data_IF_384313041538
#
_entry.id   IF_384313041538
#
_cell.length_a   1.000
_cell.length_b   1.000
_cell.length_c   1.000
_cell.angle_alpha   90.00
_cell.angle_beta   90.00
_cell.angle_gamma   90.00
#
_symmetry.space_group_name_H-M   'P 1'
#
loop_
_entity.id
_entity.type
_entity.pdbx_description
1 polymer ?
#
# COMPACT_ATOMS: atom_id res chain seq x y z
N UNK A 1 -9.62 3.41 -51.60
CA UNK A 1 -9.31 4.66 -50.04
C UNK A 1 -10.60 4.38 -49.45
N UNK A 2 -11.51 4.27 -49.90
CA UNK A 2 -12.98 4.42 -49.18
C UNK A 2 -12.93 2.84 -48.55
N UNK A 3 -12.39 1.40 -48.56
CA UNK A 3 -12.21 0.31 -47.74
C UNK A 3 -11.35 0.47 -46.65
N UNK A 4 -10.39 1.61 -46.45
CA UNK A 4 -9.61 1.44 -45.31
C UNK A 4 -10.14 2.01 -44.66
N UNK A 5 -10.40 3.58 -45.06
CA UNK A 5 -11.25 4.40 -44.00
C UNK A 5 -12.58 3.48 -43.37
N UNK A 6 -13.41 2.86 -43.74
CA UNK A 6 -13.99 1.66 -43.11
C UNK A 6 -13.84 0.41 -42.08
N UNK A 7 -12.67 0.45 -42.47
CA UNK A 7 -11.70 -0.40 -41.94
C UNK A 7 -11.14 -0.05 -40.35
N UNK A 8 -10.58 1.65 -40.60
CA UNK A 8 -9.64 2.21 -39.87
C UNK A 8 -11.03 3.00 -38.29
N UNK A 9 -12.46 3.25 -39.09
CA UNK A 9 -13.67 3.98 -38.72
C UNK A 9 -14.27 2.88 -38.10
N UNK A 10 -14.47 1.27 -38.10
CA UNK A 10 -14.84 0.19 -37.36
C UNK A 10 -14.08 -0.38 -36.43
N UNK A 11 -12.41 -0.34 -36.44
CA UNK A 11 -11.64 -0.53 -35.42
C UNK A 11 -11.91 0.45 -34.50
N UNK A 12 -11.81 2.03 -34.83
CA UNK A 12 -12.57 2.99 -33.57
C UNK A 12 -13.04 3.34 -33.12
N UNK A 13 -14.75 2.63 -33.55
CA UNK A 13 -15.60 2.36 -32.89
C UNK A 13 -15.76 0.89 -32.26
N UNK A 14 -15.17 0.05 -32.70
CA UNK A 14 -14.85 -1.44 -31.60
C UNK A 14 -14.37 -1.36 -30.27
N UNK A 15 -12.87 -0.83 -30.44
CA UNK A 15 -12.49 0.14 -29.55
C UNK A 15 -13.24 1.33 -28.15
N UNK A 16 -13.77 2.35 -28.62
CA UNK A 16 -14.75 2.55 -28.20
C UNK A 16 -15.97 1.98 -27.28
N UNK A 17 -16.29 1.52 -28.44
CA UNK A 17 -17.57 0.62 -27.77
C UNK A 17 -17.15 -0.45 -26.72
N UNK A 18 -15.90 -1.11 -26.92
CA UNK A 18 -15.26 -1.91 -25.42
C UNK A 18 -14.83 -1.25 -24.56
N UNK A 19 -14.23 0.31 -24.72
CA UNK A 19 -14.28 1.26 -23.48
C UNK A 19 -15.39 1.23 -22.89
N UNK A 20 -16.22 1.73 -23.20
CA UNK A 20 -17.96 1.87 -23.08
C UNK A 20 -18.29 0.60 -21.85
N UNK A 21 -17.69 -0.79 -22.29
CA UNK A 21 -17.84 -1.57 -21.31
C UNK A 21 -16.89 -1.44 -20.08
N UNK A 22 -16.18 -0.75 -20.22
CA UNK A 22 -15.43 -0.46 -18.76
C UNK A 22 -15.91 0.16 -17.88
N UNK A 23 -17.14 1.38 -18.07
CA UNK A 23 -17.94 1.93 -17.41
C UNK A 23 -18.94 0.37 -16.43
N UNK A 24 -18.77 -0.29 -16.43
CA UNK A 24 -19.76 -1.89 -15.91
C UNK A 24 -18.52 -1.62 -14.50
N UNK A 25 -17.09 -0.98 -14.41
CA UNK A 25 -16.63 -0.91 -13.26
C UNK A 25 -17.11 -0.05 -12.35
N UNK A 26 -17.93 0.81 -12.76
CA UNK A 26 -18.77 2.03 -12.17
C UNK A 26 -19.83 0.81 -10.47
N UNK A 27 -19.94 -0.33 -10.83
CA UNK A 27 -20.28 -1.09 -10.39
C UNK A 27 -19.67 -1.57 -8.98
N UNK A 28 -18.31 -1.54 -8.69
CA UNK A 28 -17.13 -1.47 -8.08
C UNK A 28 -17.96 -0.22 -6.61
N UNK A 29 -18.30 0.89 -7.47
CA UNK A 29 -18.68 2.50 -6.38
C UNK A 29 -19.86 1.52 -5.86
N UNK A 30 -20.32 0.72 -5.86
CA UNK A 30 -22.00 -0.18 -5.17
C UNK A 30 -21.50 -0.85 -3.61
N UNK A 31 -20.26 -1.50 -4.13
CA UNK A 31 -19.25 -1.87 -3.31
C UNK A 31 -18.41 -1.45 -2.20
N UNK A 32 -18.14 -0.66 -2.56
CA UNK A 32 -17.31 -0.05 -2.13
C UNK A 32 -18.30 1.01 -1.11
N UNK A 33 -19.76 1.52 -1.44
CA UNK A 33 -20.64 1.63 -0.20
C UNK A 33 -21.14 0.79 0.45
N UNK A 34 -21.03 -0.32 0.41
CA UNK A 34 -21.18 -1.42 1.24
C UNK A 34 -20.39 -1.71 2.18
N UNK A 35 -18.84 -1.11 2.13
CA UNK A 35 -17.84 -2.07 3.11
C UNK A 35 -18.15 -1.90 4.47
N UNK A 36 -18.30 -0.41 5.10
CA UNK A 36 -18.87 -0.60 6.10
C UNK A 36 -19.41 -1.92 7.29
N UNK A 37 -21.00 -2.19 6.36
CA UNK A 37 -21.00 -3.46 6.50
C UNK A 37 -20.48 -4.88 6.40
N UNK A 38 -19.45 -4.82 5.43
CA UNK A 38 -18.67 -5.94 5.62
C UNK A 38 -17.31 -6.06 6.67
N UNK A 39 -17.26 -4.83 6.85
CA UNK A 39 -16.03 -4.59 7.59
C UNK A 39 -16.23 -5.19 9.26
N UNK A 40 -17.67 -5.48 9.54
CA UNK A 40 -17.90 -5.85 10.84
C UNK A 40 -17.30 -7.48 10.99
N UNK A 41 -16.95 -8.21 9.90
CA UNK A 41 -16.52 -9.81 9.55
C UNK A 41 -14.93 -9.50 8.98
N UNK A 42 -14.27 -9.78 9.93
CA UNK A 42 -12.67 -9.75 9.70
C UNK A 42 -12.30 -10.50 8.30
N UNK A 43 -13.21 -11.62 8.09
CA UNK A 43 -12.76 -12.66 7.22
C UNK A 43 -13.35 -11.73 6.03
N UNK A 44 -14.35 -11.25 5.55
CA UNK A 44 -14.76 -10.75 4.91
C UNK A 44 -14.02 -9.20 4.32
N UNK A 45 -13.47 -8.54 5.30
CA UNK A 45 -12.18 -7.66 4.53
C UNK A 45 -11.25 -8.27 4.02
N UNK A 46 -10.86 -9.57 4.41
CA UNK A 46 -9.39 -10.35 4.41
C UNK A 46 -9.77 -10.88 2.57
N UNK A 47 -10.96 -11.37 2.25
CA UNK A 47 -11.25 -11.77 1.03
C UNK A 47 -11.56 -10.84 0.36
N UNK A 48 -12.46 -9.50 0.60
CA UNK A 48 -12.58 -8.17 -0.43
C UNK A 48 -11.37 -7.81 -0.71
N UNK A 49 -9.82 -7.55 0.53
CA UNK A 49 -8.64 -7.09 -0.29
C UNK A 49 -7.92 -8.29 -1.13
N UNK A 50 -8.01 -9.57 -0.78
CA UNK A 50 -8.32 -10.69 -1.51
C UNK A 50 -8.08 -10.42 -3.07
N UNK A 51 -9.84 -10.31 -3.08
CA UNK A 51 -10.38 -10.05 -4.57
C UNK A 51 -9.96 -8.59 -5.40
N UNK A 52 -9.87 -7.61 -4.40
CA UNK A 52 -9.23 -6.47 -4.88
C UNK A 52 -7.89 -6.27 -5.61
N UNK A 53 -6.97 -6.92 -4.59
CA UNK A 53 -5.79 -7.24 -5.22
C UNK A 53 -5.39 -7.92 -6.69
N UNK A 54 -6.46 -9.48 -6.53
CA UNK A 54 -6.28 -9.90 -7.42
C UNK A 54 -7.27 -8.92 -8.80
N UNK A 55 -8.17 -8.21 -8.48
CA UNK A 55 -8.85 -7.27 -10.02
C UNK A 55 -7.90 -6.29 -10.04
N UNK A 56 -6.80 -5.76 -9.39
CA UNK A 56 -5.89 -4.78 -9.77
C UNK A 56 -4.79 -5.95 -10.43
N UNK A 57 -4.05 -6.67 -10.20
CA UNK A 57 -3.23 -7.81 -10.97
C UNK A 57 -3.57 -7.73 -12.38
N UNK A 58 -5.38 -8.34 -12.23
CA UNK A 58 -5.63 -8.55 -13.56
C UNK A 58 -6.36 -7.68 -14.79
N UNK A 59 -5.90 -6.10 -14.24
CA UNK A 59 -6.35 -4.91 -14.69
C UNK A 59 -4.97 -5.08 -15.80
N UNK A 60 -3.72 -4.37 -14.91
CA UNK A 60 -2.61 -4.80 -15.20
C UNK A 60 -2.01 -5.64 -16.12
N UNK A 61 -2.57 -6.97 -16.04
CA UNK A 61 -2.36 -7.50 -16.88
C UNK A 61 -3.07 -7.71 -18.40
N UNK A 62 -3.77 -7.13 -18.35
CA UNK A 62 -4.68 -6.93 -19.39
C UNK A 62 -3.86 -5.43 -20.42
N UNK A 63 -3.38 -4.83 -19.35
CA UNK A 63 -2.60 -3.22 -20.34
C UNK A 63 -1.18 -3.92 -19.99
N UNK A 64 -0.32 -4.38 -19.48
CA UNK A 64 1.07 -5.45 -19.86
C UNK A 64 0.83 -6.09 -21.60
N UNK A 65 -0.70 -6.67 -21.38
CA UNK A 65 -0.44 -7.34 -23.03
C UNK A 65 -1.11 -6.61 -23.82
N UNK A 66 -1.69 -5.60 -23.62
CA UNK A 66 -2.22 -4.34 -24.81
C UNK A 66 -0.97 -3.76 -24.94
N UNK A 67 -0.07 -3.33 -24.17
CA UNK A 67 1.36 -3.10 -24.27
C UNK A 67 1.90 -3.43 -25.98
N UNK A 68 2.38 -4.62 -25.12
CA UNK A 68 3.34 -5.59 -26.37
C UNK A 68 1.98 -6.02 -27.13
N UNK A 69 1.18 -6.48 -27.63
CA UNK A 69 -0.21 -6.63 -29.09
C UNK A 69 0.26 -5.28 -29.71
N UNK A 70 0.59 -3.75 -29.42
CA UNK A 70 0.22 -2.27 -30.00
C UNK A 70 1.87 -2.27 -30.09
N UNK A 71 2.87 -2.81 -29.31
CA UNK A 71 3.94 -2.41 -30.11
C UNK A 71 4.74 -3.55 -30.78
N UNK A 72 4.39 -4.97 -31.10
CA UNK A 72 5.17 -5.71 -31.50
C UNK A 72 4.78 -5.80 -33.27
N UNK A 73 3.78 -5.36 -33.91
CA UNK A 73 3.96 -4.93 -35.82
C UNK A 73 5.01 -3.28 -35.79
N UNK A 74 5.17 -2.82 -34.77
CA UNK A 74 6.19 -1.59 -35.10
C UNK A 74 7.14 -1.54 -34.37
N UNK A 75 7.80 -2.69 -33.71
CA UNK A 75 9.04 -3.20 -33.63
C UNK A 75 9.84 -3.52 -34.35
N UNK A 76 11.17 -2.97 -34.91
CA UNK A 76 12.63 -3.02 -35.97
C UNK A 76 12.91 -4.30 -35.63
N UNK A 77 13.30 -4.49 -34.24
CA UNK A 77 13.49 -5.85 -33.78
C UNK A 77 12.51 -6.73 -32.44
N UNK A 78 12.80 -7.92 -33.04
CA UNK A 78 11.68 -8.68 -32.53
C UNK A 78 11.92 -8.95 -31.18
N UNK A 79 12.39 -8.04 -29.64
CA UNK A 79 12.98 -8.34 -28.49
C UNK A 79 11.70 -7.87 -27.45
N UNK A 80 10.34 -7.92 -28.05
CA UNK A 80 9.24 -7.97 -26.96
C UNK A 80 8.79 -9.07 -26.19
N UNK A 81 8.35 -9.16 -25.05
CA UNK A 81 8.05 -9.76 -23.85
C UNK A 81 7.10 -10.89 -24.50
N UNK A 82 6.23 -10.36 -25.57
CA UNK A 82 5.61 -11.70 -26.41
C UNK A 82 6.54 -12.54 -26.89
N UNK A 83 7.60 -11.54 -28.03
CA UNK A 83 8.27 -12.73 -28.95
C UNK A 83 9.37 -13.29 -28.13
N UNK A 84 9.75 -12.68 -26.76
CA UNK A 84 10.46 -13.82 -25.47
C UNK A 84 9.67 -14.93 -25.00
N UNK A 85 8.54 -15.03 -25.22
CA UNK A 85 7.67 -15.50 -24.89
C UNK A 85 7.23 -16.79 -25.96
N UNK A 86 7.40 -16.54 -27.23
CA UNK A 86 7.16 -17.31 -28.15
C UNK A 86 8.62 -18.38 -28.61
N UNK A 87 9.41 -17.78 -27.98
CA UNK A 87 11.13 -18.33 -28.46
C UNK A 87 10.49 -19.61 -27.21
N UNK A 88 10.19 -18.92 -25.79
CA UNK A 88 10.24 -20.03 -24.92
C UNK A 88 9.60 -21.25 -25.00
N UNK A 89 8.43 -20.97 -25.74
CA UNK A 89 7.51 -22.21 -25.77
C UNK A 89 7.35 -22.75 -27.32
N UNK A 90 8.47 -22.04 -27.94
CA UNK A 90 8.86 -22.52 -29.26
C UNK A 90 6.97 -22.92 -30.23
N UNK A 91 6.90 -21.51 -29.68
CA UNK A 91 5.00 -21.35 -30.45
C UNK A 91 5.95 -19.79 -31.22
N UNK A 92 6.20 -20.22 -32.83
CA UNK A 92 6.99 -18.41 -33.43
C UNK A 92 5.85 -17.78 -34.40
N UNK A 93 5.91 -16.64 -33.98
CA UNK A 93 4.93 -15.93 -35.00
C UNK A 93 5.61 -15.94 -36.39
N UNK A 94 4.91 -16.21 -37.59
CA UNK A 94 4.63 -15.61 -38.91
C UNK A 94 4.97 -14.59 -39.11
N UNK A 95 5.78 -13.82 -39.93
CA UNK A 95 5.78 -12.90 -41.04
C UNK A 95 4.64 -12.22 -41.28
N UNK A 96 3.50 -12.53 -41.92
CA UNK A 96 2.23 -12.07 -41.75
C UNK A 96 1.43 -11.34 -40.62
N UNK A 97 2.52 -11.65 -38.81
CA UNK A 97 1.67 -11.35 -37.52
C UNK A 97 1.06 -12.21 -37.21
N UNK A 98 0.80 -13.34 -38.05
CA UNK A 98 -0.03 -14.47 -37.26
C UNK A 98 0.23 -15.68 -36.55
N UNK A 99 -0.09 -16.30 -35.59
CA UNK A 99 0.49 -17.65 -35.09
C UNK A 99 1.06 -17.04 -33.69
N UNK A 100 2.43 -17.63 -33.17
CA UNK A 100 2.12 -16.90 -31.76
C UNK A 100 2.02 -18.21 -30.57
N UNK A 101 2.12 -18.00 -28.94
CA UNK A 101 1.54 -18.38 -28.09
C UNK A 101 0.49 -18.37 -28.10
N UNK A 102 -0.60 -19.46 -27.51
CA UNK A 102 -1.50 -19.79 -26.92
C UNK A 102 -2.15 -18.69 -26.04
N UNK A 103 -3.44 -17.81 -26.39
CA UNK A 103 -3.86 -17.04 -25.28
C UNK A 103 -4.12 -17.19 -24.20
N UNK A 104 -3.98 -18.38 -23.64
CA UNK A 104 -4.09 -19.14 -22.34
C UNK A 104 -2.88 -18.55 -21.82
N UNK A 105 -1.90 -18.91 -22.63
CA UNK A 105 -0.21 -19.30 -22.14
C UNK A 105 -0.15 -17.59 -21.78
N UNK A 106 -0.43 -16.42 -23.02
CA UNK A 106 -0.20 -15.36 -22.91
C UNK A 106 -0.70 -14.63 -21.52
N UNK A 107 -2.24 -14.87 -21.35
CA UNK A 107 -2.60 -14.20 -20.26
C UNK A 107 -2.52 -15.11 -19.04
N UNK A 108 -1.61 -16.48 -18.70
CA UNK A 108 -1.11 -16.67 -17.67
C UNK A 108 0.16 -15.86 -17.30
N UNK A 109 0.85 -15.66 -18.16
CA UNK A 109 2.21 -15.09 -18.25
C UNK A 109 2.08 -13.61 -18.08
N UNK A 110 1.84 -13.22 -18.54
CA UNK A 110 0.72 -11.87 -18.52
C UNK A 110 0.01 -11.33 -16.72
N UNK A 111 -0.48 -12.70 -16.10
CA UNK A 111 -0.73 -12.35 -15.01
C UNK A 111 0.28 -12.39 -13.84
N UNK A 112 1.43 -13.89 -14.32
CA UNK A 112 2.11 -14.20 -13.41
C UNK A 112 3.19 -13.02 -13.55
N UNK A 113 3.88 -11.90 -14.69
CA UNK A 113 4.31 -10.86 -14.78
C UNK A 113 4.26 -9.98 -13.71
N UNK A 114 2.66 -9.51 -13.81
CA UNK A 114 2.27 -8.73 -12.61
C UNK A 114 2.20 -8.80 -11.58
N UNK A 115 1.77 -10.07 -11.24
CA UNK A 115 1.23 -10.98 -9.70
C UNK A 115 3.27 -10.46 -8.82
N UNK A 116 4.00 -10.85 -9.90
CA UNK A 116 5.21 -10.69 -9.48
C UNK A 116 5.86 -9.63 -9.06
N UNK A 117 5.84 -8.62 -10.06
CA UNK A 117 5.90 -7.08 -9.90
C UNK A 117 5.06 -6.40 -9.07
N UNK A 118 4.20 -6.77 -9.01
CA UNK A 118 3.34 -5.92 -7.60
C UNK A 118 3.74 -6.55 -6.27
N UNK A 119 3.91 -7.69 -6.11
CA UNK A 119 4.57 -8.08 -4.64
C UNK A 119 5.96 -8.06 -5.02
N UNK A 120 6.61 -7.72 -5.66
CA UNK A 120 8.00 -6.96 -5.29
C UNK A 120 9.00 -8.63 -5.49
N UNK A 121 8.84 -9.69 -5.85
CA UNK A 121 9.41 -10.95 -6.46
C UNK A 121 10.53 -10.80 -7.16
N UNK A 122 9.61 -10.75 -8.00
CA UNK A 122 10.80 -10.36 -9.62
C UNK A 122 11.05 -11.53 -9.98
N UNK A 123 11.31 -12.60 -10.03
CA UNK A 123 12.01 -14.00 -10.54
C UNK A 123 12.85 -13.82 -11.94
N UNK A 124 12.49 -12.62 -12.50
CA UNK A 124 13.36 -12.29 -13.79
C UNK A 124 13.08 -13.06 -14.75
N UNK A 125 12.14 -14.02 -15.02
CA UNK A 125 11.81 -14.89 -16.57
C UNK A 125 10.86 -14.56 -17.32
N UNK A 126 10.43 -13.28 -16.89
CA UNK A 126 9.45 -12.35 -17.86
C UNK A 126 9.94 -11.13 -17.50
N UNK A 127 10.75 -10.19 -18.35
CA UNK A 127 11.34 -8.97 -18.28
C UNK A 127 10.59 -8.31 -19.25
N UNK A 128 10.88 -6.62 -18.32
CA UNK A 128 10.45 -5.80 -20.01
C UNK A 128 11.74 -5.35 -20.93
N UNK A 129 11.51 -5.67 -21.71
CA UNK A 129 12.42 -5.39 -22.99
C UNK A 129 12.38 -4.16 -23.91
N UNK A 130 11.38 -3.23 -24.37
CA UNK A 130 11.30 -2.38 -24.85
C UNK A 130 10.95 -0.86 -23.75
N UNK A 131 10.87 0.11 -24.39
CA UNK A 131 10.91 1.48 -23.46
C UNK A 131 9.17 1.71 -22.75
N UNK A 132 8.61 1.09 -23.44
CA UNK A 132 7.45 1.69 -23.18
C UNK A 132 6.83 0.31 -22.18
N UNK A 133 7.49 -0.84 -22.10
CA UNK A 133 7.57 -2.11 -21.24
C UNK A 133 8.17 -1.68 -19.83
N UNK A 134 9.04 -0.86 -19.63
CA UNK A 134 10.16 -0.81 -19.25
C UNK A 134 9.15 0.71 -18.09
N UNK A 135 8.81 1.66 -18.70
CA UNK A 135 7.96 2.52 -18.48
C UNK A 135 6.49 2.19 -17.17
N UNK A 136 6.37 1.55 -18.09
CA UNK A 136 4.69 0.31 -17.60
C UNK A 136 5.22 -0.30 -16.19
N UNK A 137 6.35 -1.41 -16.51
CA UNK A 137 6.81 -1.70 -14.94
C UNK A 137 7.47 -1.13 -13.86
N UNK A 138 7.77 0.33 -14.26
CA UNK A 138 8.23 1.48 -12.97
C UNK A 138 7.04 2.17 -12.45
N UNK A 139 6.09 1.81 -13.63
CA UNK A 139 4.68 2.80 -12.98
C UNK A 139 3.99 1.48 -11.61
N UNK A 140 3.88 0.01 -12.14
CA UNK A 140 3.38 -1.11 -11.57
C UNK A 140 4.50 -1.02 -10.19
N UNK A 141 5.87 -1.10 -9.92
CA UNK A 141 6.69 -1.07 -9.12
C UNK A 141 6.56 -0.17 -8.01
N UNK A 142 6.51 1.27 -8.70
CA UNK A 142 5.46 2.31 -8.06
C UNK A 142 3.98 2.65 -7.11
N UNK A 143 3.00 1.48 -7.89
CA UNK A 143 2.29 1.54 -7.08
C UNK A 143 2.31 0.65 -6.22
N UNK A 144 3.24 -0.60 -5.74
CA UNK A 144 3.78 -1.11 -4.86
C UNK A 144 4.64 -0.31 -3.75
N UNK A 145 5.29 0.49 -4.07
CA UNK A 145 6.51 1.41 -3.62
C UNK A 145 6.05 2.13 -2.66
N UNK A 146 5.09 2.42 -1.57
CA UNK A 146 5.21 3.04 -0.95
C UNK A 146 5.81 3.20 0.44
N UNK A 147 6.05 1.38 0.82
CA UNK A 147 6.42 1.06 1.71
C UNK A 147 8.19 1.26 1.87
N UNK A 148 8.43 0.84 0.46
CA UNK A 148 10.04 1.09 -0.42
C UNK A 148 10.77 2.36 0.02
N UNK A 149 9.89 3.39 -1.11
CA UNK A 149 10.29 4.58 -0.91
C UNK A 149 10.51 5.13 0.37
N UNK A 150 9.68 5.18 1.20
CA UNK A 150 9.75 5.48 2.83
C UNK A 150 10.81 5.06 3.06
N UNK A 151 10.91 2.95 3.54
CA UNK A 151 12.46 2.68 3.85
C UNK A 151 13.64 2.95 3.80
N UNK A 152 13.83 3.76 2.21
CA UNK A 152 14.81 4.23 1.42
C UNK A 152 15.18 5.31 1.87
N UNK A 153 14.48 6.19 2.18
CA UNK A 153 14.57 7.70 3.18
C UNK A 153 15.04 7.44 4.51
N UNK A 154 14.39 6.14 5.50
CA UNK A 154 15.10 6.10 6.75
C UNK A 154 16.64 5.32 6.22
N UNK A 155 17.14 4.59 5.60
CA UNK A 155 18.64 3.58 5.13
C UNK A 155 19.50 4.88 4.62
N UNK A 156 19.03 5.83 3.71
CA UNK A 156 19.76 6.99 3.42
C UNK A 156 19.90 7.92 4.59
N UNK A 157 19.12 8.18 5.81
CA UNK A 157 19.41 9.26 6.94
C UNK A 157 20.41 8.22 8.01
N UNK A 158 20.31 6.95 7.98
CA UNK A 158 21.22 6.15 8.41
C UNK A 158 22.62 6.01 8.49
N UNK A 159 22.29 5.91 6.95
CA UNK A 159 23.76 6.02 5.88
C UNK A 159 24.75 7.10 6.30
N UNK A 160 23.54 8.28 5.71
CA UNK A 160 24.19 9.89 6.25
C UNK A 160 25.09 10.21 7.41
N UNK A 161 24.36 10.06 8.54
CA UNK A 161 24.76 9.91 9.77
C UNK A 161 25.22 9.05 10.11
N UNK A 162 25.86 7.83 9.42
CA UNK A 162 26.82 6.72 10.12
C UNK A 162 26.14 6.15 11.17
N UNK A 163 24.80 6.35 11.15
CA UNK A 163 24.06 5.33 12.45
C UNK A 163 24.93 4.30 13.53
N UNK A 164 25.18 4.10 13.75
CA UNK A 164 25.93 2.33 14.23
C UNK A 164 25.12 1.41 14.41
N UNK A 165 25.17 0.03 14.17
CA UNK A 165 24.42 -1.08 14.16
C UNK A 165 23.62 -1.32 14.98
N UNK A 166 23.62 -1.19 16.11
CA UNK A 166 22.39 -1.47 17.34
C UNK A 166 21.36 -0.48 17.33
N UNK A 167 21.72 1.06 16.94
CA UNK A 167 21.05 1.97 16.72
C UNK A 167 19.21 2.04 15.50
N UNK A 168 20.36 1.51 14.27
CA UNK A 168 20.24 0.82 13.06
C UNK A 168 18.88 0.21 12.82
N UNK A 169 19.58 -0.91 13.71
CA UNK A 169 18.34 -2.57 13.79
C UNK A 169 17.21 -1.73 14.26
N UNK A 170 17.56 -0.67 15.79
CA UNK A 170 15.91 -0.16 16.46
C UNK A 170 15.14 0.57 15.58
N UNK A 171 15.87 1.30 14.80
CA UNK A 171 15.36 2.33 14.02
C UNK A 171 14.11 1.22 12.24
N UNK A 172 15.02 0.64 12.16
CA UNK A 172 14.39 -0.12 10.85
C UNK A 172 13.49 -1.38 11.23
N UNK A 173 13.21 -1.63 12.33
CA UNK A 173 12.42 -2.57 13.33
C UNK A 173 11.30 -1.44 13.39
N UNK A 174 11.67 -0.43 14.08
CA UNK A 174 10.63 0.98 14.48
C UNK A 174 9.50 0.99 13.52
N UNK A 175 10.11 1.28 11.96
CA UNK A 175 9.83 1.89 11.05
C UNK A 175 9.00 0.61 10.27
N UNK A 176 9.20 -0.67 10.04
CA UNK A 176 8.64 -1.83 9.70
C UNK A 176 7.24 -1.93 10.82
N UNK A 177 7.53 -1.84 11.98
CA UNK A 177 6.16 -1.80 12.70
C UNK A 177 5.38 -0.93 12.94
N UNK A 178 5.39 0.39 13.09
CA UNK A 178 5.14 1.67 12.66
C UNK A 178 4.30 1.66 11.24
N UNK A 179 4.93 1.13 10.10
CA UNK A 179 4.07 0.77 8.90
C UNK A 179 3.24 0.10 8.81
N UNK A 180 3.28 -1.61 9.35
CA UNK A 180 2.40 -2.38 9.08
C UNK A 180 1.45 -2.08 10.39
N UNK A 181 1.91 -1.47 11.28
CA UNK A 181 0.28 -0.59 12.13
C UNK A 181 -0.23 0.38 11.45
N UNK A 182 -0.08 1.44 10.98
CA UNK A 182 -0.46 2.59 10.00
C UNK A 182 -0.78 2.72 8.88
N UNK A 183 -0.49 1.35 8.27
CA UNK A 183 -0.20 1.34 6.40
C UNK A 183 0.37 2.87 5.92
N UNK A 184 1.41 3.21 6.43
CA UNK A 184 2.17 4.31 6.43
C UNK A 184 1.51 6.06 6.21
N UNK A 185 -0.10 5.81 6.96
CA UNK A 185 -0.83 7.10 6.78
C UNK A 185 -0.33 8.09 7.68
N UNK A 186 0.21 8.98 7.55
CA UNK A 186 0.82 10.24 8.35
C UNK A 186 -0.80 11.11 8.56
N UNK A 187 -1.03 10.59 10.35
CA UNK A 187 -2.47 11.36 10.51
C UNK A 187 -2.13 12.75 10.57
N UNK A 188 -0.92 13.10 10.72
CA UNK A 188 -1.09 15.00 10.68
C UNK A 188 -1.13 15.59 9.35
N UNK A 189 -0.63 15.22 8.69
CA UNK A 189 -0.97 15.20 7.17
C UNK A 189 -2.62 15.30 7.03
N UNK A 190 -3.09 13.89 6.98
CA UNK A 190 -4.47 14.05 6.63
C UNK A 190 -5.39 14.55 7.53
N UNK A 191 -4.93 14.98 8.81
CA UNK A 191 -6.35 16.20 9.54
C UNK A 191 -6.03 17.13 9.04
N UNK A 192 -5.13 17.93 8.55
CA UNK A 192 -4.60 19.06 8.07
C UNK A 192 -5.67 19.24 6.69
N UNK A 193 -6.33 18.36 6.06
CA UNK A 193 -7.11 18.69 4.66
C UNK A 193 -8.37 18.69 5.62
N UNK A 194 -9.06 18.91 7.11
CA UNK A 194 -10.09 19.18 7.25
C UNK A 194 -10.27 20.31 8.26
N UNK A 195 -11.54 21.34 8.17
CA UNK A 195 -12.01 22.37 9.26
C UNK A 195 -11.50 21.86 10.65
N UNK A 196 -10.65 22.63 11.74
CA UNK A 196 -10.63 22.03 13.48
C UNK A 196 -11.51 21.24 13.81
N UNK A 197 -13.06 22.13 13.74
CA UNK A 197 -14.03 21.34 13.92
C UNK A 197 -14.14 19.99 13.62
N UNK A 198 -13.75 19.57 12.85
CA UNK A 198 -13.83 17.99 12.10
C UNK A 198 -12.86 17.44 13.25
N UNK A 199 -11.49 18.22 12.71
CA UNK A 199 -10.72 17.20 13.61
C UNK A 199 -10.73 17.16 14.90
N UNK A 200 -11.21 17.87 15.68
CA UNK A 200 -11.67 17.53 16.91
C UNK A 200 -12.38 16.94 16.87
N UNK A 201 -13.66 16.23 15.68
CA UNK A 201 -14.56 14.98 16.01
C UNK A 201 -13.71 13.50 15.77
N UNK A 202 -12.61 13.99 14.88
CA UNK A 202 -11.47 12.45 15.01
C UNK A 202 -11.02 12.36 15.49
N UNK A 203 -10.29 13.14 16.00
CA UNK A 203 -9.25 12.94 17.18
C UNK A 203 -10.06 12.70 18.74
N UNK A 204 -11.35 12.82 18.80
CA UNK A 204 -12.23 12.62 19.97
C UNK A 204 -12.50 11.17 19.38
N UNK A 205 -13.04 10.61 18.40
CA UNK A 205 -13.57 9.38 18.17
C UNK A 205 -12.03 8.51 18.03
N UNK A 206 -10.72 8.79 18.23
CA UNK A 206 -9.46 8.24 17.98
C UNK A 206 -9.32 7.77 19.39
N UNK A 207 -9.28 9.05 20.23
CA UNK A 207 -8.59 8.73 21.39
C UNK A 207 -10.03 8.36 22.79
N UNK A 208 -10.88 7.51 21.86
CA UNK A 208 -12.37 7.67 22.70
C UNK A 208 -12.42 6.46 23.98
N UNK A 209 -11.62 5.13 23.60
CA UNK A 209 -11.64 4.11 24.50
C UNK A 209 -10.54 4.48 25.90
N UNK A 210 -9.51 5.66 25.80
CA UNK A 210 -8.74 6.02 26.55
C UNK A 210 -9.45 7.19 27.58
N UNK A 211 -10.75 8.33 26.42
CA UNK A 211 -11.15 9.12 27.57
C UNK A 211 -12.16 8.62 28.19
N UNK A 212 -12.58 7.41 27.75
CA UNK A 212 -14.16 6.46 28.05
C UNK A 212 -13.81 5.82 29.62
N UNK A 213 -12.13 5.35 29.68
CA UNK A 213 -12.23 4.29 30.56
C UNK A 213 -10.96 5.03 31.40
N UNK A 214 -10.61 5.85 31.09
CA UNK A 214 -9.56 6.26 32.14
C UNK A 214 -9.85 6.97 33.26
N UNK A 215 -10.07 7.14 34.64
CA UNK A 215 -10.81 7.78 35.42
C UNK A 215 -10.73 9.81 35.71
N UNK A 216 -9.16 9.43 34.62
CA UNK A 216 -8.53 10.81 34.79
C UNK A 216 -9.64 12.12 34.05
N UNK A 217 -9.85 11.69 33.52
CA UNK A 217 -11.01 12.27 32.32
C UNK A 217 -12.80 12.03 33.00
N UNK A 218 -12.55 11.54 33.99
CA UNK A 218 -14.40 11.27 34.35
C UNK A 218 -14.78 13.00 34.67
N UNK A 219 -15.76 13.35 34.46
CA UNK A 219 -16.36 14.61 34.91
C UNK A 219 -15.87 15.52 33.57
N UNK A 220 -15.17 15.51 32.66
CA UNK A 220 -14.77 16.06 32.13
C UNK A 220 -15.49 16.80 30.95
N UNK A 221 -16.27 18.13 30.66
CA UNK A 221 -16.85 18.60 29.57
C UNK A 221 -16.61 18.42 28.46
N UNK A 222 -17.14 17.69 27.00
CA UNK A 222 -17.50 17.31 26.01
C UNK A 222 -16.77 18.46 25.06
N UNK A 223 -16.58 19.60 25.53
CA UNK A 223 -15.65 21.10 24.95
C UNK A 223 -14.04 20.36 25.39
N UNK A 224 -13.79 20.47 26.53
CA UNK A 224 -12.58 20.08 27.18
C UNK A 224 -11.94 18.64 26.77
N UNK A 225 -12.66 17.30 26.21
CA UNK A 225 -12.30 16.28 25.74
C UNK A 225 -11.81 16.87 23.98
N UNK A 226 -12.78 17.00 23.50
CA UNK A 226 -12.54 17.80 22.37
C UNK A 226 -11.40 18.29 22.07
N UNK A 227 -10.79 19.93 22.98
CA UNK A 227 -9.83 20.19 22.86
C UNK A 227 -8.06 19.38 23.28
N UNK A 228 -8.39 18.23 24.40
CA UNK A 228 -7.29 17.32 24.88
C UNK A 228 -7.24 16.40 23.80
N UNK A 229 -8.04 16.43 23.09
CA UNK A 229 -8.21 15.38 21.71
C UNK A 229 -7.07 15.58 20.97
N UNK A 230 -7.13 17.04 20.56
CA UNK A 230 -6.54 17.47 19.54
C UNK A 230 -4.90 17.94 19.72
N UNK A 231 -4.56 17.92 21.34
CA UNK A 231 -3.17 17.25 21.43
C UNK A 231 -2.23 16.48 22.23
N UNK A 232 -3.40 15.40 22.04
CA UNK A 232 -3.19 13.65 21.84
C UNK A 232 -2.36 13.79 20.67
N UNK A 233 -1.08 12.97 20.75
CA UNK A 233 -0.49 12.11 20.09
C UNK A 233 -0.34 10.48 20.22
N UNK A 234 -0.26 9.62 19.89
CA UNK A 234 -0.47 8.13 19.64
C UNK A 234 1.01 8.01 18.94
N UNK A 235 1.56 7.25 20.21
CA UNK A 235 2.98 6.84 19.75
C UNK A 235 3.18 4.96 20.07
N UNK A 236 3.38 4.32 19.41
CA UNK A 236 3.20 2.65 18.90
C UNK A 236 5.06 2.76 19.44
N UNK A 237 5.12 1.63 20.71
CA UNK A 237 6.43 1.15 20.60
C UNK A 237 6.15 -0.63 21.20
N UNK A 238 7.30 -0.84 20.23
CA UNK A 238 7.25 -2.49 20.21
C UNK A 238 8.14 -3.00 21.82
N UNK A 239 7.95 -4.42 21.93
CA UNK A 239 8.51 -4.67 22.95
C UNK A 239 9.95 -4.61 23.37
N UNK A 240 10.45 -4.42 24.19
CA UNK A 240 11.60 -4.42 24.45
C UNK A 240 12.48 -2.69 24.20
N UNK A 241 11.02 -1.89 23.55
CA UNK A 241 11.70 -0.59 23.28
C UNK A 241 11.96 0.40 24.73
N UNK A 242 12.61 1.39 25.05
CA UNK A 242 12.89 1.94 25.78
C UNK A 242 12.31 3.58 25.38
N UNK A 243 10.97 3.68 26.03
CA UNK A 243 10.02 4.92 25.71
C UNK A 243 10.98 5.89 26.63
N UNK A 244 11.70 5.98 28.26
CA UNK A 244 12.45 6.86 28.91
C UNK A 244 13.32 6.62 29.35
N UNK A 245 14.44 7.53 29.60
CA UNK A 245 15.73 6.80 30.19
C UNK A 245 15.57 7.60 31.35
N UNK A 246 16.41 7.33 32.57
CA UNK A 246 16.97 7.48 34.16
C UNK A 246 18.25 8.82 33.43
N UNK A 247 16.91 9.83 34.08
CA UNK A 247 17.65 11.41 33.97
C UNK A 247 17.22 11.89 32.68
N UNK A 248 16.12 11.68 31.94
CA UNK A 248 15.64 12.44 30.91
C UNK A 248 14.70 13.28 31.47
N UNK A 249 14.57 14.79 30.95
CA UNK A 249 13.61 15.94 31.37
C UNK A 249 12.01 14.94 30.53
N UNK A 250 11.36 15.20 31.87
CA UNK A 250 9.79 14.15 31.46
C UNK A 250 8.97 15.65 30.77
N UNK A 251 8.97 15.96 29.75
CA UNK A 251 7.91 17.42 28.69
C UNK A 251 6.86 16.05 28.94
N UNK A 252 6.27 15.20 28.34
CA UNK A 252 5.06 14.83 28.21
C UNK A 252 4.42 13.62 29.36
N UNK A 253 2.80 13.86 29.05
CA UNK A 253 2.19 12.83 30.47
C UNK A 253 2.00 11.26 29.05
N UNK A 254 1.79 10.13 30.25
CA UNK A 254 1.54 9.22 29.49
C UNK A 254 0.74 8.22 29.78
N UNK A 255 -0.62 7.92 28.82
CA UNK A 255 -1.56 6.84 29.23
C UNK A 255 -1.54 5.80 28.01
N UNK A 256 -1.42 4.77 28.93
CA UNK A 256 -1.45 3.06 28.23
C UNK A 256 -2.60 2.76 27.78
N UNK A 257 -2.74 2.85 26.83
CA UNK A 257 -4.22 2.43 25.77
C UNK A 257 -4.38 1.46 25.69
N UNK A 258 -3.15 0.63 25.47
CA UNK A 258 -3.27 -1.07 25.41
C UNK A 258 -1.89 -1.41 25.32
N UNK A 259 -1.63 -2.56 25.98
CA UNK A 259 -0.46 -3.24 26.01
C UNK A 259 0.03 -3.23 28.09
N UNK A 260 1.00 -3.48 28.15
CA UNK A 260 2.03 -3.28 29.88
C UNK A 260 3.02 -2.60 29.36
N UNK A 261 3.29 -1.71 30.46
CA UNK A 261 5.05 -1.30 30.36
C UNK A 261 5.78 -1.75 31.52
N UNK A 262 6.70 -2.08 31.80
CA UNK A 262 7.57 -2.36 32.96
C UNK A 262 8.58 -1.19 32.81
N UNK A 263 8.67 -0.93 34.06
CA UNK A 263 9.88 -0.15 34.92
C UNK A 263 11.12 -0.67 35.34
N UNK A 264 11.85 -0.38 34.80
CA UNK A 264 13.29 -1.25 35.06
C UNK A 264 13.75 -0.14 35.92
N UNK A 265 15.06 -0.87 36.96
CA UNK A 265 16.01 -0.42 37.63
C UNK A 265 16.58 -0.81 37.59
N UNK A 266 18.06 -0.58 37.24
CA UNK A 266 19.41 -1.13 37.41
C UNK A 266 19.08 -3.02 37.02
N UNK A 267 18.33 -3.06 35.84
CA UNK A 267 17.64 -4.39 35.55
C UNK A 267 16.75 -5.27 35.74
N UNK A 268 16.34 -4.27 37.14
CA UNK A 268 15.46 -5.40 38.19
C UNK A 268 13.80 -4.50 37.68
N UNK A 269 13.06 -5.15 37.25
CA UNK A 269 11.27 -5.15 37.23
C UNK A 269 10.68 -4.45 38.72
N UNK A 270 10.55 -2.92 38.62
CA UNK A 270 10.23 -2.53 39.64
C UNK A 270 8.64 -2.39 39.97
N UNK A 271 8.48 -2.14 38.45
CA UNK A 271 6.32 -1.79 38.67
C UNK A 271 6.15 -2.45 36.83
N UNK A 272 5.15 -2.85 36.96
CA UNK A 272 4.44 -2.82 35.54
C UNK A 272 3.23 -2.88 35.94
N UNK A 273 3.09 -1.48 34.04
CA UNK A 273 1.99 -0.38 34.18
C UNK A 273 0.58 -1.61 33.38
N UNK A 274 0.09 -1.40 33.57
CA UNK A 274 -1.34 -2.10 32.41
C UNK A 274 -1.95 -0.90 32.11
N UNK A 275 -2.96 -1.29 31.33
CA UNK A 275 -3.77 -0.81 30.84
C UNK A 275 -4.42 0.79 31.67
N UNK A 276 -4.50 1.94 31.21
CA UNK A 276 -5.56 3.02 31.88
C UNK A 276 -4.92 3.65 33.00
N UNK A 277 -3.20 3.48 32.67
CA UNK A 277 -2.49 3.99 33.79
C UNK A 277 -1.95 5.14 33.24
N UNK A 278 -1.94 6.30 34.09
CA UNK A 278 -1.04 7.50 33.96
C UNK A 278 0.21 7.09 34.77
N UNK A 279 1.56 7.92 34.19
CA UNK A 279 2.75 7.55 34.18
C UNK A 279 3.82 9.31 33.81
N UNK A 280 4.21 9.37 34.56
CA UNK A 280 5.25 10.28 34.10
C UNK A 280 6.94 9.88 34.41
#
# INVERSE_FOLDING_TARGET
>A
MLRVWAATFVAQTTTLIGLLKTARLLRLVRVARKIDRYSEYGAAVLLLLMATFALIAHWLACIWYAIGNAERPTLKSKVGWLDMLANDTHQFYYSNNTGGPSIKSRYITALYFTFSSLTSVGFGNVAPNTDAEKIFTICVMLVGSRYHTQMLRVREFIRFHQIPNPLRQRLEEYFQHAWTYTNGIDMNSVLKGFPECLQADICLHLNRNLLSNCSAFNGASPGCLRALSLKFKTTHAPPGDTLVHRGDVLTSLYFIARGSIEILKDDIVMAILGKYVLFY
#
